data_IF_723749603910
#
_entry.id   IF_723749603910
#
_cell.length_a   1.000
_cell.length_b   1.000
_cell.length_c   1.000
_cell.angle_alpha   90.00
_cell.angle_beta   90.00
_cell.angle_gamma   90.00
#
_symmetry.space_group_name_H-M   'P 1'
#
loop_
_entity.id
_entity.type
_entity.pdbx_description
1 polymer ?
#
# COMPACT_ATOMS: atom_id res chain seq x y z
N UNK A 1 -6.68 -8.93 -16.86
CA UNK A 1 -7.76 -8.95 -15.49
C UNK A 1 -6.76 -9.00 -14.34
N UNK A 2 -6.56 -9.86 -13.89
CA UNK A 2 -6.13 -10.64 -12.66
C UNK A 2 -4.39 -9.93 -12.29
N UNK A 3 -3.48 -9.74 -13.40
CA UNK A 3 -2.51 -9.33 -13.37
C UNK A 3 -2.71 -7.80 -12.99
N UNK A 4 -3.35 -6.53 -13.36
CA UNK A 4 -3.40 -5.64 -13.00
C UNK A 4 -3.68 -5.06 -11.53
N UNK A 5 -5.12 -5.80 -11.27
CA UNK A 5 -5.69 -5.66 -9.60
C UNK A 5 -4.29 -6.46 -8.72
N UNK A 6 -3.71 -7.59 -9.59
CA UNK A 6 -2.50 -7.92 -8.11
C UNK A 6 -1.35 -6.44 -8.40
N UNK A 7 -1.02 -6.06 -8.98
CA UNK A 7 -0.39 -5.08 -9.55
C UNK A 7 -0.40 -3.68 -8.85
N UNK A 8 -1.82 -3.51 -8.78
CA UNK A 8 -2.75 -2.04 -8.32
C UNK A 8 -2.54 -2.62 -6.50
N UNK A 9 -3.25 -3.68 -6.40
CA UNK A 9 -2.62 -4.18 -4.99
C UNK A 9 -1.50 -3.91 -4.23
N UNK A 10 -0.20 -4.26 -5.16
CA UNK A 10 0.97 -3.93 -4.54
C UNK A 10 1.56 -3.12 -4.33
N UNK A 11 1.07 -2.40 -5.43
CA UNK A 11 1.79 -0.80 -5.40
C UNK A 11 1.10 -0.20 -4.43
N UNK A 12 -0.08 -0.33 -4.04
CA UNK A 12 -1.05 0.38 -3.19
C UNK A 12 0.02 -0.12 -1.78
N UNK A 13 -0.38 -1.75 -1.46
CA UNK A 13 0.65 -2.19 -0.29
C UNK A 13 1.45 -1.28 -0.01
N UNK A 14 2.59 -1.30 -0.94
CA UNK A 14 4.18 -1.15 -0.98
C UNK A 14 4.11 0.83 -0.36
N UNK A 15 3.42 1.53 -1.24
CA UNK A 15 3.08 3.08 -1.15
C UNK A 15 2.66 3.36 0.51
N UNK A 16 1.25 2.44 0.98
CA UNK A 16 1.30 2.40 2.48
C UNK A 16 2.03 2.34 3.15
N UNK A 17 2.46 0.88 3.45
CA UNK A 17 3.45 0.57 4.01
C UNK A 17 4.89 1.78 4.04
N UNK A 18 5.70 2.22 3.09
CA UNK A 18 6.38 3.19 2.94
C UNK A 18 6.30 4.40 4.19
N UNK A 19 4.95 4.75 4.08
CA UNK A 19 4.32 5.55 4.55
C UNK A 19 3.46 5.19 6.19
N UNK A 20 3.89 4.19 6.68
CA UNK A 20 3.43 3.49 7.92
C UNK A 20 1.71 4.10 8.09
N UNK A 21 1.10 3.42 6.72
CA UNK A 21 -0.59 3.77 6.52
C UNK A 21 -1.04 2.36 7.33
N UNK A 22 -1.68 2.36 7.86
CA UNK A 22 -2.43 0.62 8.09
C UNK A 22 -2.95 0.38 7.14
N UNK A 23 -2.74 -0.51 6.36
CA UNK A 23 -4.20 -0.85 5.07
C UNK A 23 -5.03 -2.39 5.99
N UNK A 24 -5.81 -2.07 5.75
CA UNK A 24 -6.61 -3.64 6.28
C UNK A 24 -5.94 -4.94 5.48
N UNK A 25 -6.86 -5.86 5.54
CA UNK A 25 -6.61 -6.64 4.88
C UNK A 25 -6.36 -7.03 3.31
N UNK A 26 -6.49 -6.16 2.47
CA UNK A 26 -6.09 -6.14 1.20
C UNK A 26 -5.63 -7.78 1.01
N UNK A 27 -6.01 -8.58 0.94
CA UNK A 27 -5.53 -9.83 0.48
C UNK A 27 -5.14 -10.34 -0.45
N UNK A 28 -3.90 -10.50 -0.51
CA UNK A 28 -3.17 -11.46 -1.59
C UNK A 28 -3.40 -12.83 -1.24
N UNK A 29 -4.55 -13.52 -1.38
CA UNK A 29 -4.60 -14.67 -0.79
C UNK A 29 -4.57 -15.83 -2.01
N UNK A 30 -5.07 -14.50 -3.13
CA UNK A 30 -5.16 -15.54 -4.62
C UNK A 30 -4.05 -15.19 -5.44
N UNK A 31 -2.82 -14.38 -4.98
CA UNK A 31 -1.25 -14.70 -5.45
C UNK A 31 -1.09 -15.94 -6.19
N UNK A 32 -0.93 -16.95 -5.00
CA UNK A 32 -0.88 -18.10 -5.37
C UNK A 32 -1.03 -18.45 -6.65
N UNK A 33 -2.69 -19.18 -6.74
CA UNK A 33 -3.22 -18.83 -8.13
C UNK A 33 -3.13 -18.15 -9.42
N UNK A 34 -2.83 -17.00 -9.09
CA UNK A 34 -2.62 -15.76 -10.11
C UNK A 34 -1.56 -16.26 -10.49
N UNK A 35 0.12 -16.88 -9.99
CA UNK A 35 1.23 -16.84 -10.80
C UNK A 35 1.45 -18.59 -11.27
N UNK A 36 0.25 -18.87 -10.77
CA UNK A 36 0.19 -20.48 -12.02
C UNK A 36 -0.08 -20.27 -13.07
N UNK A 37 0.93 -20.97 -14.03
CA UNK A 37 0.72 -20.97 -15.26
C UNK A 37 1.63 -19.80 -15.77
N UNK A 38 2.03 -18.74 -15.13
CA UNK A 38 2.66 -17.87 -15.69
C UNK A 38 4.15 -17.69 -15.82
N UNK A 39 4.34 -17.54 -16.82
CA UNK A 39 5.91 -17.79 -17.47
C UNK A 39 6.87 -16.84 -16.28
N UNK A 40 8.55 -16.84 -15.95
CA UNK A 40 8.93 -16.70 -15.06
C UNK A 40 9.41 -15.28 -15.82
N UNK A 41 9.25 -14.42 -17.24
CA UNK A 41 9.29 -13.66 -17.97
C UNK A 41 8.26 -12.58 -17.37
N UNK A 42 6.89 -12.95 -17.44
CA UNK A 42 5.56 -12.13 -17.40
C UNK A 42 5.92 -12.05 -15.73
N UNK A 43 6.01 -12.56 -14.77
CA UNK A 43 6.09 -12.52 -13.49
C UNK A 43 7.32 -11.35 -13.47
N UNK A 44 8.25 -11.13 -13.53
CA UNK A 44 9.48 -10.44 -13.67
C UNK A 44 9.14 -9.09 -14.01
N UNK A 45 8.25 -9.22 -15.32
CA UNK A 45 7.50 -7.78 -15.95
C UNK A 45 6.31 -7.09 -15.05
N UNK A 46 5.95 -8.42 -14.38
CA UNK A 46 4.72 -7.37 -13.05
C UNK A 46 5.34 -6.97 -11.83
N UNK A 47 6.63 -7.47 -11.43
CA UNK A 47 7.20 -6.89 -10.48
C UNK A 47 8.16 -5.79 -10.82
N UNK A 48 8.68 -5.99 -11.72
CA UNK A 48 9.03 -4.64 -12.53
C UNK A 48 8.02 -3.34 -12.33
N UNK A 49 6.89 -3.49 -12.98
CA UNK A 49 5.83 -2.78 -12.64
C UNK A 49 5.49 -1.96 -11.84
N UNK A 50 5.20 -2.93 -10.51
CA UNK A 50 5.39 -2.63 -9.08
C UNK A 50 6.08 -1.78 -8.60
N UNK A 51 7.60 -2.28 -8.63
CA UNK A 51 8.79 -1.08 -7.91
C UNK A 51 8.59 -0.22 -8.63
N UNK A 52 8.64 -0.16 -9.67
CA UNK A 52 8.75 1.40 -10.74
C UNK A 52 7.56 2.38 -10.53
N UNK A 53 6.51 1.31 -10.54
CA UNK A 53 5.11 2.69 -9.97
C UNK A 53 5.19 3.16 -9.22
N UNK A 54 5.25 1.79 -7.64
CA UNK A 54 5.58 2.39 -6.24
C UNK A 54 6.41 3.44 -5.94
N UNK A 55 7.88 3.24 -6.41
CA UNK A 55 8.78 4.22 -6.45
C UNK A 55 8.50 5.55 -6.75
N UNK A 56 7.83 5.70 -8.35
CA UNK A 56 7.41 6.79 -8.61
C UNK A 56 6.13 7.89 -7.26
N UNK A 57 5.68 7.02 -7.18
CA UNK A 57 4.52 7.73 -5.86
C UNK A 57 4.99 8.25 -5.15
N UNK A 58 5.94 6.88 -4.36
CA UNK A 58 6.84 7.58 -3.28
C UNK A 58 7.67 9.16 -3.10
N UNK A 59 8.56 9.06 -4.37
CA UNK A 59 9.41 10.01 -4.72
C UNK A 59 8.57 10.89 -4.47
N UNK A 60 7.23 11.01 -5.68
CA UNK A 60 6.54 12.61 -6.03
C UNK A 60 6.04 12.88 -4.85
N UNK A 61 5.18 11.90 -3.93
CA UNK A 61 4.63 12.13 -3.53
C UNK A 61 5.31 13.17 -1.73
N UNK A 62 6.74 12.35 -1.77
CA UNK A 62 8.12 13.37 -0.79
C UNK A 62 8.27 14.38 -1.50
N UNK A 63 7.89 14.67 -2.45
CA UNK A 63 8.40 15.81 -3.45
C UNK A 63 7.81 17.09 -3.07
N UNK A 64 6.32 16.58 -3.26
CA UNK A 64 5.18 17.65 -3.00
C UNK A 64 4.96 17.95 -1.37
N UNK A 65 5.12 16.70 -0.63
CA UNK A 65 5.02 17.19 0.73
C UNK A 65 5.78 17.97 1.19
N UNK A 66 7.38 18.03 0.84
CA UNK A 66 8.18 19.00 1.08
C UNK A 66 8.31 20.31 0.75
N UNK A 67 7.75 20.35 -0.54
CA UNK A 67 6.86 21.84 -1.26
C UNK A 67 6.39 22.45 -0.44
N UNK A 68 5.29 21.87 0.18
CA UNK A 68 3.67 21.98 0.82
C UNK A 68 4.45 22.57 2.44
N UNK A 69 5.36 21.64 2.90
CA UNK A 69 6.19 22.07 4.30
C UNK A 69 6.57 23.72 4.42
N UNK A 70 7.63 23.65 3.32
CA UNK A 70 8.45 25.05 2.95
C UNK A 70 7.04 25.90 2.96
N UNK A 71 6.25 25.81 2.28
CA UNK A 71 4.94 26.75 1.73
C UNK A 71 4.79 27.19 3.28
N UNK A 72 3.86 26.46 4.30
CA UNK A 72 3.31 26.62 5.30
C UNK A 72 4.32 26.69 6.11
N UNK A 73 5.77 26.78 6.05
CA UNK A 73 6.31 26.84 7.73
C UNK A 73 6.45 25.33 8.28
N UNK A 74 5.88 24.05 8.04
CA UNK A 74 5.92 23.07 9.01
C UNK A 74 7.33 22.09 8.30
N UNK A 75 7.92 21.63 9.81
CA UNK A 75 9.09 21.20 9.74
C UNK A 75 8.61 19.79 9.59
N UNK A 76 8.95 19.03 8.63
CA UNK A 76 8.85 17.71 7.79
C UNK A 76 9.19 16.69 8.69
N UNK A 77 10.30 16.58 9.73
CA UNK A 77 10.45 16.15 10.59
C UNK A 77 10.61 16.37 11.88
N UNK A 78 8.69 17.47 12.15
CA UNK A 78 8.00 17.17 13.03
C UNK A 78 7.96 15.91 13.26
N UNK A 79 7.63 15.00 14.23
CA UNK A 79 7.51 13.59 14.11
C UNK A 79 5.74 13.80 14.73
N UNK A 80 5.21 13.20 14.01
CA UNK A 80 3.66 12.91 14.34
C UNK A 80 3.67 12.25 15.73
N UNK A 81 3.01 12.22 17.30
CA UNK A 81 2.71 11.45 17.79
C UNK A 81 2.02 10.27 16.95
N UNK A 82 1.84 9.19 17.47
CA UNK A 82 1.14 7.90 16.66
C UNK A 82 -0.28 8.33 17.47
N UNK A 83 -1.39 8.79 17.11
CA UNK A 83 -2.52 9.36 17.18
C UNK A 83 -3.32 7.54 17.26
N UNK A 84 -3.51 7.09 18.76
CA UNK A 84 -4.02 5.80 19.06
C UNK A 84 -5.39 5.89 19.09
N UNK A 85 -5.99 6.12 18.19
CA UNK A 85 -7.30 6.25 17.55
C UNK A 85 -7.65 4.64 17.89
N UNK A 86 -8.64 4.08 19.24
CA UNK A 86 -8.95 2.93 18.92
C UNK A 86 -10.18 2.56 17.86
N UNK A 87 -9.92 1.45 16.94
CA UNK A 87 -10.81 0.88 15.87
C UNK A 87 -11.81 0.19 17.02
N UNK A 88 -12.53 0.77 16.70
CA UNK A 88 -13.67 -0.29 17.54
C UNK A 88 -14.58 -1.62 16.38
N UNK A 89 -14.01 -2.87 16.73
CA UNK A 89 -14.11 -3.66 15.69
C UNK A 89 -15.53 -4.12 16.19
N UNK A 90 -16.34 -4.24 15.02
CA UNK A 90 -18.11 -4.54 15.46
C UNK A 90 -17.62 -6.22 15.61
N UNK A 91 -18.51 -6.62 16.90
CA UNK A 91 -18.40 -7.72 17.25
C UNK A 91 -19.50 -9.02 16.74
N UNK A 92 -19.27 -9.43 15.59
CA UNK A 92 -20.03 -10.64 15.26
C UNK A 92 -20.11 -11.15 16.56
N UNK A 93 -21.74 -11.23 16.83
CA UNK A 93 -22.48 -12.18 17.49
C UNK A 93 -22.58 -13.49 16.57
N UNK A 94 -21.97 -14.54 16.12
CA UNK A 94 -22.29 -15.51 16.33
C UNK A 94 -22.95 -16.31 16.93
N UNK A 95 -24.32 -16.32 17.13
CA UNK A 95 -25.30 -17.35 17.96
C UNK A 95 -25.35 -18.32 17.74
N UNK A 96 -24.85 -19.27 17.66
CA UNK A 96 -25.20 -20.34 17.23
C UNK A 96 -26.83 -21.02 18.07
N UNK A 97 -27.91 -21.06 16.81
CA UNK A 97 -29.08 -21.95 17.09
C UNK A 97 -29.42 -22.70 15.97
#
# INVERSE_FOLDING_TARGET
>A
RHTEEVEAESISYAVCKYFGIETGENSFGYIASWSQGKELKELRASLETINKTSGTLISDIERHYKEICKERGIDPHAKAEPETAPIEQPTSNLTTM
#
